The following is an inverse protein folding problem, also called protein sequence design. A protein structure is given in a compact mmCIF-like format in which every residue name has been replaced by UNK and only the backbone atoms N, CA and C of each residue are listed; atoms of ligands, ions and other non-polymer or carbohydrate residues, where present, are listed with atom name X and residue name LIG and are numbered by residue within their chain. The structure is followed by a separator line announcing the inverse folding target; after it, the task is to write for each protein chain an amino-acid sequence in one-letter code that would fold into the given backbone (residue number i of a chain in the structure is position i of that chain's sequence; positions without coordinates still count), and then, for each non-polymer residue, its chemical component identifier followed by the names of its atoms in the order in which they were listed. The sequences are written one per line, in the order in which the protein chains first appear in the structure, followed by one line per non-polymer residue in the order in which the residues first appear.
data_IF_741248231421
#
_entry.id   IF_741248231421
#
_cell.length_a   1.000
_cell.length_b   1.000
_cell.length_c   1.000
_cell.angle_alpha   90.00
_cell.angle_beta   90.00
_cell.angle_gamma   90.00
#
_symmetry.space_group_name_H-M   'P 1'
#
loop_
_entity.id
_entity.type
_entity.pdbx_description
1 polymer ?
#
# COMPACT_ATOMS: atom_id res chain seq x y z
N UNK A 1 -4.85 -6.87 -4.52
CA UNK A 1 -5.44 -7.23 -2.91
C UNK A 1 -4.49 -7.50 -2.13
N UNK A 2 -3.08 -7.84 -2.24
CA UNK A 2 -2.05 -8.18 -1.35
C UNK A 2 -1.87 -7.07 -0.77
N UNK A 3 -1.50 -5.90 -1.11
CA UNK A 3 -1.40 -4.52 -0.44
C UNK A 3 -2.03 -4.09 0.57
N UNK A 4 -3.66 -4.00 0.37
CA UNK A 4 -4.66 -4.33 1.15
C UNK A 4 -4.38 -5.32 2.44
N UNK A 5 -4.31 -6.38 2.10
CA UNK A 5 -4.03 -7.29 3.03
C UNK A 5 -2.85 -7.22 4.06
N UNK A 6 -1.81 -6.32 3.13
CA UNK A 6 -0.51 -5.50 3.98
C UNK A 6 -0.99 -4.72 5.14
N UNK A 7 -1.98 -4.01 4.44
CA UNK A 7 -2.26 -2.95 5.67
C UNK A 7 -3.12 -3.79 6.71
N UNK A 8 -4.00 -4.43 6.56
CA UNK A 8 -4.85 -4.74 7.51
C UNK A 8 -4.04 -5.69 8.45
N UNK A 9 -2.78 -6.66 7.78
CA UNK A 9 -2.19 -7.31 9.02
C UNK A 9 -1.02 -6.44 9.71
N UNK A 10 -0.06 -5.40 8.79
CA UNK A 10 0.86 -4.74 9.64
C UNK A 10 0.04 -3.53 9.91
N UNK A 11 -0.64 -2.40 9.69
CA UNK A 11 -1.19 -1.74 10.28
C UNK A 11 -1.87 -1.68 11.31
N UNK A 12 -2.72 -2.95 11.34
CA UNK A 12 -3.88 -3.13 12.28
C UNK A 12 -3.97 -4.63 12.97
N UNK A 13 -3.13 -5.44 12.51
CA UNK A 13 -2.77 -6.48 13.73
C UNK A 13 -3.32 -7.60 13.13
N UNK A 14 -4.29 -7.76 12.04
CA UNK A 14 -4.80 -8.80 11.58
C UNK A 14 -4.12 -10.05 11.56
N UNK A 15 -4.82 -11.03 11.32
CA UNK A 15 -4.45 -12.38 10.61
C UNK A 15 -4.70 -12.58 9.39
N UNK A 16 -5.14 -11.74 8.37
CA UNK A 16 -6.29 -11.85 7.26
C UNK A 16 -5.34 -12.79 6.13
N UNK A 17 -6.12 -13.40 5.57
CA UNK A 17 -5.40 -14.64 4.92
C UNK A 17 -6.39 -13.76 3.35
N UNK A 18 -5.26 -13.42 2.21
CA UNK A 18 -5.69 -12.76 1.58
C UNK A 18 -6.68 -14.18 0.54
N UNK A 19 -7.09 -14.70 0.29
CA UNK A 19 -7.87 -15.68 -0.77
C UNK A 19 -8.97 -16.09 0.46
N UNK A 20 -9.12 -16.42 1.91
CA UNK A 20 -10.27 -16.14 2.64
C UNK A 20 -10.98 -15.11 2.23
N UNK A 21 -10.13 -13.78 2.24
CA UNK A 21 -11.15 -12.62 2.09
C UNK A 21 -11.50 -12.13 0.79
N UNK A 22 -11.19 -12.39 -0.40
CA UNK A 22 -11.59 -12.55 -1.75
C UNK A 22 -12.73 -13.25 -2.08
N UNK A 23 -12.66 -14.26 -1.49
CA UNK A 23 -14.02 -15.67 -1.49
C UNK A 23 -14.99 -14.85 -0.83
N UNK A 24 -14.92 -14.49 0.67
CA UNK A 24 -15.93 -14.06 1.45
C UNK A 24 -16.17 -13.33 0.51
N UNK A 25 -15.47 -12.31 -0.22
CA UNK A 25 -16.19 -10.52 -0.71
C UNK A 25 -17.10 -11.03 -1.92
N UNK A 26 -16.29 -12.27 -2.36
CA UNK A 26 -16.46 -12.57 -4.13
C UNK A 26 -18.49 -13.12 -3.72
N UNK A 27 -18.46 -14.11 -2.35
CA UNK A 27 -19.74 -14.79 -2.26
C UNK A 27 -20.58 -13.82 -1.84
N UNK A 28 -20.28 -12.56 -1.62
CA UNK A 28 -21.77 -11.44 -0.72
C UNK A 28 -22.22 -10.84 -1.88
N UNK A 29 -21.08 -11.05 -3.23
CA UNK A 29 -21.48 -10.41 -4.78
C UNK A 29 -22.68 -11.22 -5.21
N UNK A 30 -23.43 -10.75 -6.02
CA UNK A 30 -24.16 -11.19 -7.57
C UNK A 30 -22.83 -11.53 -8.75
N UNK A 31 -23.52 -12.92 -9.43
CA UNK A 31 -22.67 -13.46 -10.36
C UNK A 31 -21.90 -12.81 -11.52
N UNK A 32 -22.63 -11.78 -11.76
CA UNK A 32 -22.24 -10.52 -12.83
C UNK A 32 -21.15 -10.21 -12.10
N UNK A 33 -21.29 -9.60 -11.23
CA UNK A 33 -19.91 -8.83 -10.01
C UNK A 33 -18.64 -9.99 -10.13
N UNK A 34 -18.87 -10.97 -9.68
CA UNK A 34 -18.24 -12.26 -9.50
C UNK A 34 -16.91 -12.28 -10.48
N UNK A 35 -17.73 -12.93 -11.88
CA UNK A 35 -17.31 -12.68 -13.25
C UNK A 35 -16.10 -11.25 -13.57
N UNK A 36 -17.36 -10.32 -13.55
CA UNK A 36 -16.05 -8.88 -13.82
C UNK A 36 -15.15 -9.13 -13.23
N UNK A 37 -15.14 -9.12 -11.73
CA UNK A 37 -13.51 -9.08 -11.03
C UNK A 37 -13.00 -10.53 -11.62
N UNK A 38 -13.37 -11.65 -11.90
CA UNK A 38 -12.29 -12.87 -12.43
C UNK A 38 -11.60 -12.46 -13.34
N UNK A 39 -12.27 -11.49 -14.26
CA UNK A 39 -11.93 -11.34 -15.56
C UNK A 39 -10.93 -9.89 -15.73
N UNK A 40 -11.40 -9.33 -15.10
CA UNK A 40 -10.46 -7.68 -15.14
C UNK A 40 -9.58 -7.41 -13.71
N UNK A 41 -9.60 -8.49 -12.65
CA UNK A 41 -8.96 -8.54 -11.50
C UNK A 41 -9.90 -7.19 -10.35
N UNK A 42 -8.94 -6.69 -9.59
CA UNK A 42 -9.08 -5.53 -8.54
C UNK A 42 -8.92 -4.48 -9.07
N UNK A 43 -10.07 -3.68 -8.92
CA UNK A 43 -9.90 -1.79 -9.23
C UNK A 43 -9.85 -1.58 -7.37
N UNK A 44 -9.30 -0.03 -7.97
CA UNK A 44 -9.57 0.59 -6.62
C UNK A 44 -10.87 0.48 -5.89
N UNK A 45 -12.03 0.66 -6.53
CA UNK A 45 -13.32 0.72 -6.45
C UNK A 45 -13.73 -0.12 -5.66
N UNK A 46 -13.07 -2.13 -5.81
CA UNK A 46 -13.56 -3.16 -5.36
C UNK A 46 -12.65 -3.48 -4.00
N UNK A 47 -11.29 -2.37 -3.94
CA UNK A 47 -10.39 -2.69 -2.85
C UNK A 47 -11.16 -1.55 -2.03
N UNK A 48 -11.91 -0.66 -2.34
CA UNK A 48 -12.57 0.07 -1.45
C UNK A 48 -13.41 -0.84 -0.77
N UNK A 49 -14.40 -0.97 -1.35
CA UNK A 49 -15.77 -2.19 -1.27
C UNK A 49 -15.16 -3.30 0.05
N UNK A 50 -14.19 -4.03 -0.54
CA UNK A 50 -13.35 -4.98 0.46
C UNK A 50 -13.09 -4.41 1.58
N UNK A 51 -12.05 -3.47 1.99
CA UNK A 51 -12.31 -2.47 2.78
C UNK A 51 -13.39 -2.51 3.85
N UNK A 52 -14.40 -1.81 3.04
CA UNK A 52 -15.63 -1.84 4.08
C UNK A 52 -16.70 -2.51 4.55
N UNK A 53 -16.29 -4.13 3.76
CA UNK A 53 -17.38 -5.16 4.33
C UNK A 53 -16.11 -5.51 5.00
N UNK A 54 -14.73 -5.48 5.33
CA UNK A 54 -13.84 -5.84 6.32
C UNK A 54 -13.96 -4.68 7.89
N UNK A 55 -14.96 -3.89 7.85
CA UNK A 55 -15.38 -3.19 8.69
C UNK A 55 -14.32 -1.97 9.36
N UNK A 56 -13.59 -1.69 8.18
CA UNK A 56 -12.62 -0.56 7.67
C UNK A 56 -13.57 0.76 7.22
N UNK A 57 -13.18 1.94 7.80
CA UNK A 57 -13.87 3.19 7.11
C UNK A 57 -12.48 3.60 5.72
N UNK A 58 -13.06 3.56 4.73
CA UNK A 58 -12.52 3.65 3.69
C UNK A 58 -12.39 4.79 2.91
N UNK A 59 -11.23 6.03 3.29
CA UNK A 59 -10.77 7.04 2.26
C UNK A 59 -10.36 6.94 0.85
N UNK A 60 -11.19 7.34 -0.24
CA UNK A 60 -9.87 6.87 -1.88
C UNK A 60 -10.12 8.49 -1.77
N UNK A 61 -8.85 9.12 -2.01
CA UNK A 61 -9.14 10.77 -2.03
C UNK A 61 -7.92 11.33 -3.18
N UNK A 62 -8.35 11.91 -4.39
CA UNK A 62 -7.39 12.49 -5.17
C UNK A 62 -6.37 13.76 -4.20
N UNK A 63 -5.31 13.14 -4.30
CA UNK A 63 -4.55 14.02 -3.56
C UNK A 63 -3.25 14.20 -4.17
N UNK A 64 -2.04 15.24 -4.36
CA UNK A 64 -1.04 15.36 -5.27
C UNK A 64 0.34 14.92 -3.75
N UNK A 65 1.36 14.57 -4.67
CA UNK A 65 2.14 14.26 -3.73
C UNK A 65 2.83 14.80 -2.26
N UNK A 66 2.89 16.01 -1.93
CA UNK A 66 2.75 17.10 -1.64
C UNK A 66 2.08 16.87 -0.17
N UNK A 67 0.76 16.57 -0.41
CA UNK A 67 -0.83 16.31 0.13
C UNK A 67 -0.33 14.54 0.85
N UNK A 68 -0.36 13.65 0.22
CA UNK A 68 0.06 12.23 0.14
C UNK A 68 1.18 12.35 1.45
N UNK A 69 2.16 12.78 1.04
CA UNK A 69 3.53 13.43 2.09
C UNK A 69 2.70 14.28 3.54
N UNK A 70 2.23 15.09 3.69
CA UNK A 70 1.57 15.21 4.34
C UNK A 70 0.32 14.91 5.43
N UNK A 71 0.03 13.77 4.92
CA UNK A 71 -0.85 12.61 5.64
C UNK A 71 0.08 12.19 7.30
N UNK A 72 1.05 11.71 6.61
CA UNK A 72 1.87 11.09 7.91
C UNK A 72 1.17 9.55 8.17
N UNK A 73 0.22 9.04 6.85
CA UNK A 73 -0.24 7.67 7.28
C UNK A 73 0.00 6.96 6.26
N UNK A 74 0.21 5.63 6.05
CA UNK A 74 0.16 4.52 5.30
C UNK A 74 -1.28 4.90 4.43
N UNK A 75 -0.92 4.38 3.22
CA UNK A 75 -2.05 4.42 2.06
C UNK A 75 -1.63 3.73 0.68
N UNK A 76 -2.48 2.72 0.10
CA UNK A 76 -2.64 2.51 -0.53
C UNK A 76 -2.84 3.56 -1.96
N UNK A 77 -1.62 3.27 -2.96
CA UNK A 77 -1.32 3.75 -4.47
C UNK A 77 -1.62 2.90 -5.50
N UNK A 78 -1.61 3.36 -6.44
CA UNK A 78 -1.46 2.50 -7.89
C UNK A 78 -0.24 3.05 -8.54
N UNK A 79 0.50 1.98 -8.72
CA UNK A 79 1.81 2.26 -9.51
C UNK A 79 2.16 1.73 -10.51
N UNK A 80 2.11 2.29 -11.56
CA UNK A 80 2.56 1.72 -13.20
C UNK A 80 3.90 2.24 -13.95
N UNK A 81 4.50 1.34 -14.30
CA UNK A 81 5.61 1.28 -15.44
C UNK A 81 5.38 -0.16 -16.09
N UNK A 82 6.23 0.09 -17.60
CA UNK A 82 6.27 -1.47 -18.75
C UNK A 82 6.36 -2.66 -18.39
N UNK A 83 6.81 -2.67 -16.07
CA UNK A 83 6.53 -3.64 -16.30
C UNK A 83 5.94 -4.36 -14.32
N UNK A 84 5.33 -3.03 -14.50
CA UNK A 84 4.24 -3.59 -12.86
C UNK A 84 3.45 -2.49 -12.90
N UNK A 85 2.49 -3.28 -12.93
CA UNK A 85 1.01 -2.67 -12.69
C UNK A 85 0.39 -3.21 -11.51
N UNK A 86 0.15 -2.62 -10.64
CA UNK A 86 -0.80 -2.54 -8.97
C UNK A 86 -0.06 -1.93 -7.81
N UNK A 87 -1.00 -2.40 -6.83
CA UNK A 87 -1.49 -1.63 -5.89
C UNK A 87 -0.08 -1.57 -5.34
N UNK A 88 0.64 -0.72 -4.49
CA UNK A 88 1.99 -1.03 -3.52
C UNK A 88 1.37 -0.07 -1.88
N UNK A 89 1.80 -0.13 -0.91
CA UNK A 89 1.62 0.64 0.14
C UNK A 89 2.41 1.59 0.40
N UNK A 90 2.22 2.79 -0.02
CA UNK A 90 2.94 4.15 0.80
C UNK A 90 3.27 3.86 2.00
N UNK A 91 4.48 3.98 2.47
CA UNK A 91 4.36 4.24 3.99
C UNK A 91 4.63 5.50 4.43
N UNK A 92 5.14 6.31 3.33
CA UNK A 92 5.74 7.68 4.57
C UNK A 92 6.67 7.96 3.54
N UNK A 93 6.88 9.39 3.37
CA UNK A 93 8.24 10.27 2.76
C UNK A 93 9.15 10.23 4.52
N UNK A 94 10.39 10.33 3.91
CA UNK A 94 11.61 10.64 5.13
C UNK A 94 12.57 10.72 4.50
N UNK A 95 13.73 11.48 5.01
CA UNK A 95 15.29 11.90 4.75
C UNK A 95 14.95 12.16 2.82
N UNK A 96 14.51 12.25 2.14
CA UNK A 96 14.56 12.58 1.45
C UNK A 96 13.87 11.31 0.00
N UNK A 97 13.54 10.12 0.56
CA UNK A 97 13.02 9.09 -0.10
C UNK A 97 11.60 8.51 0.16
N UNK A 98 11.09 7.97 -0.95
CA UNK A 98 9.84 7.52 -0.48
C UNK A 98 9.49 6.10 -0.02
N UNK A 99 9.21 5.39 1.03
CA UNK A 99 9.24 4.11 1.49
C UNK A 99 7.67 3.67 1.31
N UNK A 100 8.24 2.61 0.22
CA UNK A 100 6.98 1.39 -0.26
C UNK A 100 7.57 -0.24 0.50
N UNK A 101 5.93 -0.52 0.71
CA UNK A 101 6.13 -2.35 0.58
C UNK A 101 5.21 -2.44 -0.25
N UNK A 102 6.25 -3.29 -0.92
CA UNK A 102 5.34 -4.08 -2.19
C UNK A 102 5.51 -5.78 -1.79
N UNK A 103 4.18 -6.21 -1.78
CA UNK A 103 3.88 -8.07 -1.21
C UNK A 103 4.48 -8.58 -2.60
N UNK A 104 4.89 -8.32 -3.98
CA UNK A 104 5.78 -8.69 -5.31
C UNK A 104 7.19 -8.35 -4.49
N UNK A 105 8.26 -7.81 -4.01
CA UNK A 105 9.51 -7.32 -4.30
C UNK A 105 9.62 -6.90 -2.64
N UNK A 106 8.94 -6.78 -1.85
CA UNK A 106 9.45 -6.47 0.00
C UNK A 106 9.14 -4.83 -0.17
N UNK A 107 9.66 -4.66 1.28
CA UNK A 107 9.91 -2.94 1.32
C UNK A 107 11.33 -2.79 0.42
N UNK A 108 10.79 -1.06 -0.14
CA UNK A 108 12.14 -0.40 -0.84
C UNK A 108 11.84 1.34 -0.72
N UNK A 109 12.69 1.78 -0.65
CA UNK A 109 12.78 3.33 -1.06
C UNK A 109 13.06 3.80 -2.23
N UNK A 110 12.78 4.41 -2.93
CA UNK A 110 12.86 5.08 -4.08
C UNK A 110 13.51 6.59 -3.79
N UNK A 111 13.61 7.36 -4.85
CA UNK A 111 13.47 8.91 -4.98
C UNK A 111 12.40 9.48 -5.45
N UNK A 112 11.67 10.87 -5.04
CA UNK A 112 10.24 10.91 -5.56
C UNK A 112 10.45 11.11 -6.46
N UNK A 113 10.91 11.72 -7.38
CA UNK A 113 10.89 11.79 -8.71
C UNK A 113 10.48 10.30 -9.65
N UNK A 114 10.97 9.44 -9.09
CA UNK A 114 10.89 8.25 -9.53
C UNK A 114 9.60 7.97 -8.75
N UNK A 115 9.33 7.99 -8.02
CA UNK A 115 7.76 7.63 -7.12
C UNK A 115 6.33 8.43 -7.97
N UNK A 116 6.88 9.82 -8.20
CA UNK A 116 5.96 10.74 -8.94
C UNK A 116 5.62 9.89 -10.61
N UNK A 117 6.71 9.89 -11.34
CA UNK A 117 6.92 9.19 -12.32
C UNK A 117 5.86 7.70 -12.53
N UNK A 118 5.73 6.91 -11.71
CA UNK A 118 5.36 5.21 -11.38
C UNK A 118 3.98 5.22 -10.63
N UNK A 119 3.22 6.81 -10.03
CA UNK A 119 2.32 6.88 -9.06
C UNK A 119 1.28 7.64 -10.11
N UNK A 120 0.73 6.79 -11.44
CA UNK A 120 -0.09 7.34 -12.26
C UNK A 120 -1.94 7.35 -11.87
N UNK A 121 -2.21 8.59 -11.77
CA UNK A 121 -3.35 8.68 -10.72
C UNK A 121 -3.04 8.78 -9.43
N UNK A 122 -3.66 10.34 -8.99
CA UNK A 122 -3.85 11.06 -7.69
C UNK A 122 -4.11 10.25 -7.09
N UNK A 123 -4.98 9.22 -6.69
CA UNK A 123 -5.71 8.60 -6.00
C UNK A 123 -5.20 7.58 -4.94
N UNK A 124 -5.50 7.51 -3.70
CA UNK A 124 -4.74 7.34 -2.50
C UNK A 124 -5.74 7.00 -1.78
N UNK A 125 -5.96 5.08 -1.27
CA UNK A 125 -6.75 5.07 -0.30
C UNK A 125 -6.02 4.80 1.14
N UNK A 126 -7.24 5.43 2.26
CA UNK A 126 -6.94 5.41 3.17
C UNK A 126 -7.62 4.29 3.77
N UNK A 127 -7.20 3.70 5.43
CA UNK A 127 -7.92 3.02 5.67
C UNK A 127 -7.94 3.64 7.56
N UNK A 128 -8.99 3.72 8.05
CA UNK A 128 -9.31 3.58 9.61
C UNK A 128 -9.91 3.00 10.15
N UNK A 129 -9.71 2.38 11.65
CA UNK A 129 -10.76 1.74 12.29
C UNK A 129 -11.10 2.58 13.56
N UNK A 130 -12.12 1.92 14.27
CA UNK A 130 -12.60 3.00 15.21
C UNK A 130 -12.85 1.22 16.55
N UNK A 131 -12.07 0.53 15.86
CA UNK A 131 -12.02 -1.01 16.68
C UNK A 131 -10.32 -1.37 16.60
N UNK A 132 -9.99 -1.29 16.01
CA UNK A 132 -8.27 -1.83 16.11
C UNK A 132 -7.55 -0.91 16.20
N UNK A 133 -6.63 -0.76 17.38
CA UNK A 133 -5.45 -0.01 17.48
C UNK A 133 -4.65 -0.38 16.22
N UNK A 134 -4.18 1.14 15.78
CA UNK A 134 -2.98 1.21 14.85
C UNK A 134 -1.63 0.97 15.61
N UNK A 135 -1.21 -0.20 15.00
CA UNK A 135 0.06 -0.76 15.46
C UNK A 135 1.08 -0.18 14.80
N UNK A 136 1.42 0.54 14.05
CA UNK A 136 2.42 1.39 13.21
C UNK A 136 3.29 0.85 12.69
N UNK A 137 3.30 -0.41 12.57
CA UNK A 137 4.20 -1.18 11.82
C UNK A 137 4.79 -1.07 10.57
N UNK A 138 4.34 -0.49 9.67
CA UNK A 138 4.52 0.33 8.69
C UNK A 138 5.22 1.83 8.65
N UNK A 139 5.33 2.12 10.29
CA UNK A 139 5.88 3.15 10.26
C UNK A 139 7.66 3.05 9.78
N UNK A 140 8.32 3.98 9.37
CA UNK A 140 9.32 4.15 8.66
C UNK A 140 10.73 3.81 9.93
N UNK A 141 11.12 2.82 10.41
CA UNK A 141 12.74 2.73 11.38
C UNK A 141 13.87 3.20 11.13
N UNK A 142 14.39 3.93 11.75
CA UNK A 142 15.73 4.40 11.92
C UNK A 142 16.41 3.27 10.90
N UNK A 143 16.78 2.17 11.01
CA UNK A 143 17.41 1.14 10.39
C UNK A 143 17.09 0.80 8.84
N UNK A 144 15.93 1.28 8.47
CA UNK A 144 15.75 2.07 7.07
C UNK A 144 16.08 3.03 6.68
N UNK A 145 17.10 4.00 7.02
CA UNK A 145 17.82 5.02 6.74
C UNK A 145 19.03 4.50 6.00
N UNK A 146 19.65 3.81 5.99
CA UNK A 146 20.96 3.64 5.50
C UNK A 146 21.16 3.81 4.48
N UNK A 147 22.04 4.82 4.07
CA UNK A 147 21.87 5.19 2.61
C UNK A 147 23.17 3.78 1.84
N UNK A 148 22.53 3.88 0.68
CA UNK A 148 23.19 2.98 -0.18
C UNK A 148 24.77 3.41 -0.37
N UNK A 149 25.46 5.13 -0.67
CA UNK A 149 27.04 5.64 -0.21
C UNK A 149 27.27 5.13 0.96
N UNK A 150 26.98 4.96 2.33
CA UNK A 150 27.84 4.43 3.46
C UNK A 150 27.93 3.31 3.39
N UNK A 151 27.06 2.41 3.13
CA UNK A 151 27.56 0.97 2.81
C UNK A 151 28.31 0.78 1.68
N UNK A 152 28.95 1.54 0.72
CA UNK A 152 29.70 1.65 0.39
C UNK A 152 31.51 1.66 1.06
N UNK A 153 31.24 3.20 1.83
CA UNK A 153 32.34 3.27 2.39
C UNK A 153 32.26 2.24 4.11
N UNK A 154 31.41 1.48 4.38
CA UNK A 154 31.54 0.81 5.78
C UNK A 154 32.43 -0.42 4.87
N UNK A 155 32.49 -1.32 3.82
CA UNK A 155 33.01 -2.31 3.32
C UNK A 155 34.65 -1.68 3.40
N UNK A 156 35.03 0.13 3.08
CA UNK A 156 36.53 0.45 3.06
C UNK A 156 36.94 0.43 3.98
N UNK A 157 36.40 0.59 5.31
CA UNK A 157 36.92 0.96 6.77
C UNK A 157 37.65 -0.42 7.47
N UNK A 158 36.92 -1.83 6.59
CA UNK A 158 37.31 -2.83 6.97
C UNK A 158 38.65 -3.23 6.87
#
# INVERSE_FOLDING_TARGET
MAALTTLFNYQFGRNTKEQKLLLGYLKSLSKKRQNKITELGLSLFELKEIGEYSGFQVYVVRIPFQGLVKTNKPALVYIENEKFKHFVVFRGFKQGKVFLADSSIGNRSILPKDFIKLWKGTAALFLVSNKEKDLNILDIHNKELIFPQYRAIEGMLR
#
